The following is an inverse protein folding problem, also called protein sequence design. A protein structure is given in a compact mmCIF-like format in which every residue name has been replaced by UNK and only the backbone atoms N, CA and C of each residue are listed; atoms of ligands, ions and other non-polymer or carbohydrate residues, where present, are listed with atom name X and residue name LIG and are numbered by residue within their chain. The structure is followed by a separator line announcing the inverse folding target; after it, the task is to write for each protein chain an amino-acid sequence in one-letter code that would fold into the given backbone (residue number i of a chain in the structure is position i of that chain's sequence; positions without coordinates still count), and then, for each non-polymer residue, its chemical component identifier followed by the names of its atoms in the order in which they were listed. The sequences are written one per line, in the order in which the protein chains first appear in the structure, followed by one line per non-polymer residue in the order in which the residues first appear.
data_IF_146680793877
#
_entry.id   IF_146680793877
#
_cell.length_a   1.000
_cell.length_b   1.000
_cell.length_c   1.000
_cell.angle_alpha   90.00
_cell.angle_beta   90.00
_cell.angle_gamma   90.00
#
_symmetry.space_group_name_H-M   'P 1'
#
loop_
_entity.id
_entity.type
_entity.pdbx_description
1 polymer ?
#
# COMPACT_ATOMS: atom_id res chain seq x y z
N UNK A 1 -10.93 19.88 -33.88
CA UNK A 1 -10.22 20.31 -32.73
C UNK A 1 -9.60 19.12 -31.60
N UNK A 2 -9.21 18.57 -32.13
CA UNK A 2 -8.32 17.15 -31.63
C UNK A 2 -6.39 17.93 -31.19
N UNK A 3 -6.84 19.30 -30.14
CA UNK A 3 -5.41 19.87 -29.81
C UNK A 3 -5.11 19.09 -29.11
N UNK A 4 -3.87 18.31 -28.65
CA UNK A 4 -2.88 18.07 -27.87
C UNK A 4 -3.26 17.95 -26.35
N UNK A 5 -3.99 16.88 -25.90
CA UNK A 5 -4.51 16.27 -24.67
C UNK A 5 -2.99 15.53 -24.73
N UNK A 6 -1.83 15.35 -25.38
CA UNK A 6 -0.61 14.56 -25.19
C UNK A 6 0.37 15.30 -24.36
N UNK A 7 0.34 16.84 -24.93
CA UNK A 7 0.93 17.81 -24.07
C UNK A 7 1.02 17.93 -22.82
N UNK A 8 -0.47 17.92 -22.38
CA UNK A 8 -0.83 18.74 -20.59
C UNK A 8 -0.57 17.31 -20.47
N UNK A 9 -0.62 16.33 -20.96
CA UNK A 9 -0.63 15.05 -20.00
C UNK A 9 1.16 14.45 -19.44
N UNK A 10 2.15 15.09 -20.70
CA UNK A 10 3.94 15.00 -20.36
C UNK A 10 3.71 16.23 -19.31
N UNK A 11 3.46 17.48 -19.07
CA UNK A 11 3.90 18.76 -18.34
C UNK A 11 2.88 18.45 -17.09
N UNK A 12 2.12 17.61 -17.06
CA UNK A 12 1.62 16.75 -15.48
C UNK A 12 2.47 16.25 -14.86
N UNK A 13 2.89 15.23 -15.29
CA UNK A 13 3.85 13.95 -15.51
C UNK A 13 5.17 14.70 -14.64
N UNK A 14 5.76 15.86 -15.87
CA UNK A 14 6.70 16.38 -15.31
C UNK A 14 7.17 16.95 -13.31
N UNK A 15 5.83 17.69 -13.67
CA UNK A 15 5.53 18.56 -12.50
C UNK A 15 5.37 17.84 -11.19
N UNK A 16 5.08 16.53 -11.38
CA UNK A 16 4.74 15.13 -10.70
C UNK A 16 5.91 14.69 -10.22
N UNK A 17 6.55 14.26 -11.04
CA UNK A 17 8.08 14.31 -10.73
C UNK A 17 9.16 14.72 -9.97
N UNK A 18 8.65 16.49 -10.29
CA UNK A 18 9.50 17.37 -9.61
C UNK A 18 9.24 17.30 -7.71
N UNK A 19 7.65 17.21 -7.80
CA UNK A 19 7.53 17.49 -6.60
C UNK A 19 7.32 15.92 -6.12
N UNK A 20 7.57 15.02 -6.48
CA UNK A 20 7.51 13.61 -5.88
C UNK A 20 9.51 13.82 -5.43
N UNK A 21 10.35 14.39 -6.54
CA UNK A 21 11.65 14.22 -5.81
C UNK A 21 11.96 15.40 -4.78
N UNK A 22 11.26 16.63 -4.96
CA UNK A 22 11.29 17.69 -3.50
C UNK A 22 11.29 16.73 -2.15
N UNK A 23 9.82 16.42 -2.40
CA UNK A 23 9.21 15.49 -1.20
C UNK A 23 10.02 14.15 -0.87
N UNK A 24 11.06 13.10 -1.76
CA UNK A 24 12.10 12.41 -1.00
C UNK A 24 12.76 13.18 -0.75
N UNK A 25 13.26 14.51 -1.00
CA UNK A 25 14.96 14.38 -0.65
C UNK A 25 14.53 15.25 0.64
N UNK A 26 13.47 15.99 1.03
CA UNK A 26 13.12 16.72 2.35
C UNK A 26 12.49 15.62 3.51
N UNK A 27 12.05 14.50 2.66
CA UNK A 27 11.81 13.63 3.87
C UNK A 27 12.92 12.35 3.78
N UNK A 28 13.90 12.24 3.35
CA UNK A 28 14.80 11.55 3.85
C UNK A 28 15.95 12.29 4.45
N UNK A 29 16.10 13.39 4.72
CA UNK A 29 16.71 14.28 6.29
C UNK A 29 16.17 13.72 7.60
N UNK A 30 14.60 14.12 7.60
CA UNK A 30 13.99 13.90 8.51
C UNK A 30 13.83 12.28 9.04
N UNK A 31 13.91 11.57 8.08
CA UNK A 31 13.80 10.23 8.55
C UNK A 31 15.37 9.69 9.10
N UNK A 32 16.57 9.94 8.63
CA UNK A 32 17.87 9.81 9.45
C UNK A 32 17.57 10.36 10.98
N UNK A 33 16.65 11.08 11.46
CA UNK A 33 17.11 11.52 12.64
C UNK A 33 16.15 10.99 13.96
N UNK A 34 14.90 10.30 13.00
CA UNK A 34 14.13 9.68 13.74
C UNK A 34 14.33 7.55 13.50
N UNK A 35 15.29 7.40 12.91
CA UNK A 35 15.38 6.24 13.02
C UNK A 35 16.70 5.49 13.94
N UNK A 36 17.00 6.75 14.77
CA UNK A 36 18.27 6.30 15.59
C UNK A 36 17.38 5.97 17.02
N UNK A 37 15.97 5.93 16.77
CA UNK A 37 15.61 5.10 18.13
C UNK A 37 14.82 4.19 18.45
N UNK A 38 14.10 3.73 17.14
CA UNK A 38 12.91 3.01 17.19
C UNK A 38 13.35 1.02 16.53
N UNK A 39 14.93 0.59 16.32
CA UNK A 39 14.97 -0.37 15.99
C UNK A 39 14.85 -1.77 16.91
N UNK A 40 13.89 -2.55 17.31
CA UNK A 40 13.75 -3.83 17.30
C UNK A 40 13.00 -4.65 17.87
N UNK A 41 11.75 -4.21 17.74
CA UNK A 41 10.42 -5.37 17.98
C UNK A 41 9.53 -5.97 17.22
N UNK A 42 9.59 -5.82 15.74
CA UNK A 42 8.40 -6.02 15.04
C UNK A 42 8.38 -7.14 14.32
N UNK A 43 9.22 -8.20 14.52
CA UNK A 43 9.37 -9.23 13.59
C UNK A 43 8.79 -10.88 13.53
N UNK A 44 8.17 -10.98 14.58
CA UNK A 44 7.71 -12.53 15.10
C UNK A 44 6.29 -12.30 15.37
N UNK A 45 5.33 -11.85 15.08
CA UNK A 45 3.77 -12.14 15.51
C UNK A 45 3.05 -12.37 14.05
N UNK A 46 2.22 -13.40 13.97
CA UNK A 46 1.07 -12.82 13.29
C UNK A 46 0.34 -11.89 12.88
N UNK A 47 0.07 -11.48 12.00
CA UNK A 47 -1.31 -10.47 11.86
C UNK A 47 -2.50 -10.13 12.94
N UNK A 48 -2.49 -9.32 13.38
CA UNK A 48 -3.63 -9.51 14.36
C UNK A 48 -4.58 -8.02 13.70
N UNK A 49 -5.59 -8.11 13.46
CA UNK A 49 -6.45 -6.72 13.10
C UNK A 49 -6.70 -5.44 13.87
N UNK A 50 -5.91 -6.24 15.49
CA UNK A 50 -6.71 -5.34 16.18
C UNK A 50 -5.44 -4.21 16.75
N UNK A 51 -3.93 -4.83 16.06
CA UNK A 51 -2.48 -4.02 15.98
C UNK A 51 -2.58 -2.75 14.86
N UNK A 52 -3.36 -2.58 13.94
CA UNK A 52 -3.82 -1.33 13.23
C UNK A 52 -4.61 -0.31 14.23
N UNK A 53 -5.46 -0.48 15.37
CA UNK A 53 -5.72 0.24 16.28
C UNK A 53 -4.88 1.28 17.18
N UNK A 54 -3.66 1.04 17.36
CA UNK A 54 -2.43 1.07 18.27
C UNK A 54 -1.99 2.47 17.35
N UNK A 55 -1.54 2.07 15.81
CA UNK A 55 -1.70 3.39 14.98
C UNK A 55 -2.37 4.26 14.61
N UNK A 56 -2.11 5.88 14.99
CA UNK A 56 -2.89 6.62 15.12
C UNK A 56 -3.61 6.61 13.25
N UNK A 57 -4.83 7.73 13.07
CA UNK A 57 -4.63 8.53 11.97
C UNK A 57 -6.25 8.34 11.40
N UNK A 58 -7.06 6.78 11.69
CA UNK A 58 -8.19 7.04 11.12
C UNK A 58 -9.24 7.48 11.60
N UNK A 59 -9.88 8.88 11.37
CA UNK A 59 -10.95 9.56 12.29
C UNK A 59 -11.79 9.06 12.36
N UNK A 60 -12.55 7.87 11.16
CA UNK A 60 -13.58 7.65 11.17
C UNK A 60 -14.27 5.60 11.42
N UNK A 61 -14.14 5.28 12.21
CA UNK A 61 -14.56 3.60 12.27
C UNK A 61 -15.31 3.33 11.79
N UNK A 62 -16.13 3.93 10.66
CA UNK A 62 -17.40 3.58 9.76
C UNK A 62 -17.38 2.89 8.14
N UNK A 63 -15.58 3.69 7.84
CA UNK A 63 -15.29 3.34 6.47
C UNK A 63 -13.50 3.31 6.50
N UNK A 64 -12.93 2.42 5.36
CA UNK A 64 -11.76 2.69 5.18
C UNK A 64 -11.83 1.81 3.77
N UNK A 65 -11.08 2.90 3.23
CA UNK A 65 -10.72 2.39 1.64
C UNK A 65 -9.35 1.59 1.95
N UNK A 66 -9.32 0.17 1.14
CA UNK A 66 -8.46 -0.84 1.47
C UNK A 66 -7.46 -1.27 -0.15
N UNK A 67 -6.17 -1.29 -0.26
CA UNK A 67 -5.48 -1.29 -1.35
C UNK A 67 -4.39 -2.62 -0.70
N UNK A 68 -3.83 -2.74 -1.97
CA UNK A 68 -2.45 -4.04 -1.84
C UNK A 68 -1.85 -3.53 -2.28
N UNK A 69 -0.07 -3.12 -2.33
CA UNK A 69 0.76 -2.95 -2.80
C UNK A 69 1.92 -3.88 -2.63
N UNK A 70 1.53 -5.16 -3.15
CA UNK A 70 2.02 -6.39 -2.74
C UNK A 70 2.94 -6.86 -4.34
N UNK A 71 4.26 -6.78 -3.88
CA UNK A 71 4.69 -6.99 -5.17
C UNK A 71 6.34 -7.10 -5.07
N UNK A 72 7.16 -7.44 -5.91
CA UNK A 72 8.47 -7.57 -5.81
C UNK A 72 9.43 -6.23 -6.68
N UNK A 73 8.48 -6.12 -7.55
CA UNK A 73 8.56 -4.81 -8.69
C UNK A 73 8.86 -3.60 -8.28
N UNK A 74 9.55 -2.95 -8.11
CA UNK A 74 9.26 -1.37 -7.98
C UNK A 74 8.65 -0.33 -8.76
N UNK A 75 8.23 -1.02 -10.33
CA UNK A 75 7.47 -0.34 -11.10
C UNK A 75 5.60 -0.03 -10.68
N UNK A 76 5.46 -1.73 -10.31
CA UNK A 76 4.21 -2.13 -9.59
C UNK A 76 4.01 -0.78 -7.91
N UNK A 77 4.96 -1.05 -7.16
CA UNK A 77 4.89 -0.41 -6.25
C UNK A 77 4.58 1.29 -6.39
N UNK A 78 5.39 1.79 -7.21
CA UNK A 78 5.27 3.22 -7.63
C UNK A 78 3.92 3.33 -8.23
N UNK A 79 3.06 2.27 -8.88
CA UNK A 79 1.85 2.21 -9.82
C UNK A 79 0.90 2.73 -8.18
N UNK A 80 1.33 1.50 -7.55
CA UNK A 80 0.23 1.30 -6.35
C UNK A 80 0.25 2.98 -5.58
N UNK A 81 1.87 3.36 -5.36
CA UNK A 81 1.63 4.65 -4.75
C UNK A 81 0.93 5.99 -5.76
N UNK A 82 0.75 6.15 -6.94
CA UNK A 82 0.43 6.57 -7.31
C UNK A 82 -1.31 6.89 -7.23
N UNK A 83 -1.43 5.34 -7.77
CA UNK A 83 -3.11 5.45 -6.95
C UNK A 83 -3.38 5.82 -5.40
N UNK A 84 -2.83 5.05 -4.35
CA UNK A 84 -2.83 6.25 -3.37
C UNK A 84 -2.97 7.71 -3.24
N UNK A 85 -2.33 7.92 -4.11
CA UNK A 85 -1.92 9.80 -3.88
C UNK A 85 -3.05 10.41 -4.38
N UNK A 86 -3.43 9.46 -5.71
CA UNK A 86 -4.77 9.96 -6.43
C UNK A 86 -6.13 10.11 -5.80
N UNK A 87 -6.19 8.87 -4.67
CA UNK A 87 -7.17 8.88 -3.54
C UNK A 87 -7.13 9.85 -2.85
N UNK A 88 -6.11 10.03 -2.57
CA UNK A 88 -5.66 11.19 -1.00
C UNK A 88 -6.07 12.67 -1.89
N UNK A 89 -5.51 12.80 -2.96
CA UNK A 89 -5.74 14.30 -3.59
C UNK A 89 -7.11 13.88 -4.19
N UNK A 90 -8.12 13.17 -4.31
CA UNK A 90 -9.52 13.58 -4.71
C UNK A 90 -10.59 13.55 -3.93
N UNK A 91 -10.15 12.30 -3.01
CA UNK A 91 -11.45 12.24 -1.86
C UNK A 91 -11.58 12.54 -0.43
N UNK A 92 -10.19 12.67 -0.10
CA UNK A 92 -10.35 13.52 1.50
C UNK A 92 -11.09 12.18 2.34
N UNK A 93 -10.04 11.21 1.70
CA UNK A 93 -10.69 9.74 2.41
C UNK A 93 -10.07 9.38 4.16
N UNK A 94 -11.39 9.29 4.89
CA UNK A 94 -11.39 9.51 6.07
C UNK A 94 -10.30 8.20 6.55
N UNK A 95 -10.28 6.99 5.90
CA UNK A 95 -8.96 6.27 6.30
C UNK A 95 -8.63 5.30 5.34
N UNK A 96 -7.35 5.05 4.56
CA UNK A 96 -7.03 4.10 3.91
C UNK A 96 -5.99 3.02 4.57
N UNK A 97 -6.44 2.06 4.64
CA UNK A 97 -5.26 0.56 5.26
C UNK A 97 -4.50 0.07 3.64
N UNK A 98 -3.55 0.46 3.67
CA UNK A 98 -3.03 -0.29 2.51
C UNK A 98 -1.40 -1.56 3.58
N UNK A 99 -1.89 -3.16 2.28
CA UNK A 99 -0.95 -4.06 3.02
C UNK A 99 0.17 -3.75 1.77
N UNK A 100 1.50 -4.22 2.31
CA UNK A 100 2.44 -4.00 1.46
C UNK A 100 4.10 -4.56 1.96
N UNK A 101 4.59 -5.04 0.58
CA UNK A 101 5.61 -6.23 0.56
C UNK A 101 6.54 -5.97 1.66
N UNK A 102 6.57 -6.91 2.85
CA UNK A 102 7.57 -6.51 3.55
C UNK A 102 9.19 -5.60 3.49
N UNK A 103 9.67 -5.92 2.35
CA UNK A 103 10.66 -5.17 1.66
C UNK A 103 10.29 -3.58 1.16
N UNK A 104 9.00 -3.17 1.11
CA UNK A 104 8.52 -1.71 0.75
C UNK A 104 7.97 -1.27 2.19
N UNK A 105 7.72 -1.61 3.13
CA UNK A 105 7.23 -1.15 4.34
C UNK A 105 7.66 0.02 4.69
N UNK A 106 8.63 0.33 5.02
CA UNK A 106 9.88 1.36 5.71
C UNK A 106 9.49 2.87 4.53
N UNK A 107 9.15 2.55 2.87
CA UNK A 107 9.35 3.19 1.96
C UNK A 107 7.81 3.81 2.24
N UNK A 108 6.57 3.19 1.84
CA UNK A 108 5.44 3.19 2.13
C UNK A 108 5.01 4.47 3.57
N UNK A 109 5.65 3.74 4.54
CA UNK A 109 5.29 4.09 5.76
C UNK A 109 6.13 5.59 5.97
N UNK A 110 7.13 6.13 5.30
CA UNK A 110 7.60 7.13 5.44
C UNK A 110 6.42 8.12 4.30
N UNK A 111 6.55 7.41 3.04
CA UNK A 111 5.75 8.19 2.10
C UNK A 111 4.35 8.67 2.97
N UNK A 112 3.61 7.66 3.87
CA UNK A 112 2.47 7.76 4.23
C UNK A 112 1.80 8.40 5.36
N UNK A 113 2.79 7.99 6.56
CA UNK A 113 2.87 8.37 7.88
C UNK A 113 2.10 9.55 8.41
N UNK A 114 1.70 10.59 7.14
CA UNK A 114 1.27 12.18 7.47
C UNK A 114 -0.02 12.12 6.61
N UNK A 115 -0.50 11.05 6.49
CA UNK A 115 -1.84 11.50 5.30
C UNK A 115 -3.11 10.50 5.69
N UNK A 116 -2.72 9.73 6.71
CA UNK A 116 -4.10 8.67 7.35
C UNK A 116 -4.04 7.76 6.44
N UNK A 117 -3.27 7.31 6.26
CA UNK A 117 -2.70 6.10 5.51
C UNK A 117 -2.48 4.89 6.45
N UNK A 118 -3.24 4.05 7.19
CA UNK A 118 -3.10 2.93 7.87
C UNK A 118 -1.66 2.10 6.76
N UNK A 119 -0.13 2.10 6.76
CA UNK A 119 0.56 0.84 6.17
C UNK A 119 0.54 -0.14 7.07
N UNK A 120 0.26 -1.49 6.49
CA UNK A 120 0.87 -2.47 7.57
C UNK A 120 1.49 -3.44 6.35
N UNK A 121 2.35 -4.53 7.19
CA UNK A 121 3.48 -5.85 6.53
C UNK A 121 1.76 -6.73 6.01
N UNK A 122 2.02 -6.98 4.61
CA UNK A 122 0.85 -8.13 4.12
C UNK A 122 0.96 -9.50 4.56
N UNK A 123 0.20 -9.86 5.16
CA UNK A 123 0.96 -11.31 5.81
C UNK A 123 0.86 -12.38 4.77
N UNK A 124 1.76 -12.80 5.27
CA UNK A 124 2.36 -14.16 4.73
C UNK A 124 1.08 -15.69 4.60
N UNK A 125 1.15 -16.20 3.47
CA UNK A 125 -0.14 -17.70 3.53
C UNK A 125 0.72 -18.32 3.29
N UNK A 126 0.62 -19.67 3.90
CA UNK A 126 0.95 -20.75 3.82
C UNK A 126 0.72 -20.89 2.60
N UNK A 127 1.18 -22.03 1.77
CA UNK A 127 0.86 -22.73 0.46
C UNK A 127 0.13 -23.83 0.84
N UNK A 128 -1.22 -24.04 0.32
CA UNK A 128 -2.75 -24.80 0.30
C UNK A 128 -2.14 -26.00 0.37
N UNK A 129 -2.62 -27.26 0.94
CA UNK A 129 -2.56 -28.38 0.06
C UNK A 129 -2.83 -28.92 -0.96
N UNK A 130 -1.61 -29.86 -1.89
CA UNK A 130 -1.89 -29.90 -3.42
C UNK A 130 -3.32 -30.40 -3.77
N UNK A 131 -3.97 -31.07 -2.52
CA UNK A 131 -5.16 -31.69 -3.23
C UNK A 131 -6.21 -30.62 -3.08
N UNK A 132 -6.09 -29.44 -2.60
CA UNK A 132 -6.82 -28.11 -2.09
C UNK A 132 -7.27 -27.49 -3.91
N UNK A 133 -8.50 -27.18 -3.95
CA UNK A 133 -8.94 -26.67 -5.53
C UNK A 133 -8.39 -25.45 -5.43
N UNK A 134 -8.02 -24.55 -4.59
CA UNK A 134 -7.14 -23.40 -5.16
C UNK A 134 -5.50 -23.38 -4.70
N UNK A 135 -5.22 -24.43 -4.41
CA UNK A 135 -3.37 -24.41 -4.46
C UNK A 135 -2.66 -24.42 -5.67
N UNK A 136 -3.09 -24.16 -7.44
CA UNK A 136 -2.36 -23.40 -7.72
C UNK A 136 -2.40 -21.49 -7.60
N UNK A 137 -3.18 -21.67 -7.25
CA UNK A 137 -3.20 -19.97 -6.62
C UNK A 137 -2.23 -19.33 -5.17
N UNK A 138 -1.79 -20.26 -4.81
CA UNK A 138 -0.75 -20.30 -3.67
C UNK A 138 0.41 -21.00 -3.73
N UNK A 139 1.08 -21.16 -4.69
CA UNK A 139 2.66 -21.85 -5.30
C UNK A 139 3.37 -20.53 -5.50
N UNK A 140 4.06 -20.58 -4.71
CA UNK A 140 5.74 -19.81 -4.89
C UNK A 140 5.50 -20.59 -6.49
N UNK A 141 6.16 -19.83 -7.66
CA UNK A 141 6.31 -20.17 -8.66
C UNK A 141 7.70 -20.00 -8.10
N UNK A 142 8.90 -21.09 -8.36
CA UNK A 142 10.15 -21.03 -8.15
C UNK A 142 11.08 -20.06 -9.14
N UNK A 143 10.57 -19.12 -10.00
CA UNK A 143 11.31 -18.02 -10.80
C UNK A 143 11.12 -16.77 -9.92
N UNK A 144 10.90 -16.86 -9.01
CA UNK A 144 11.33 -15.89 -7.83
C UNK A 144 10.91 -14.45 -7.98
N UNK A 145 9.64 -14.24 -9.20
CA UNK A 145 8.92 -13.55 -9.95
C UNK A 145 7.46 -12.66 -9.55
N UNK A 146 6.46 -13.88 -9.07
CA UNK A 146 5.30 -13.14 -8.89
C UNK A 146 4.94 -14.60 -7.77
N UNK A 147 4.93 -14.09 -6.36
CA UNK A 147 4.27 -14.77 -5.24
C UNK A 147 2.94 -14.51 -5.72
N UNK A 148 1.95 -15.76 -5.78
CA UNK A 148 1.22 -15.52 -6.42
C UNK A 148 -0.13 -15.95 -5.05
N UNK A 149 0.65 -16.23 -3.35
CA UNK A 149 0.20 -15.79 -2.06
C UNK A 149 -0.59 -14.10 -1.99
N UNK A 150 0.38 -13.42 -2.88
CA UNK A 150 -0.31 -12.37 -2.58
C UNK A 150 -1.83 -11.84 -3.27
N UNK A 151 -1.73 -12.67 -4.18
CA UNK A 151 -3.82 -12.29 -4.40
C UNK A 151 -4.43 -12.42 -3.35
N UNK A 152 -3.89 -13.70 -2.46
CA UNK A 152 -5.12 -14.00 -0.90
C UNK A 152 -4.88 -12.88 -0.08
N UNK A 153 -3.83 -11.80 -0.04
CA UNK A 153 -4.22 -10.20 0.84
C UNK A 153 -5.44 -10.04 0.50
N UNK A 154 -5.97 -9.58 -0.90
CA UNK A 154 -7.06 -9.21 -0.79
C UNK A 154 -8.23 -9.39 -0.21
N UNK A 155 -8.43 -10.43 -0.40
CA UNK A 155 -9.09 -11.07 1.30
C UNK A 155 -9.10 -10.81 2.12
N UNK A 156 -7.82 -9.84 2.69
CA UNK A 156 -7.78 -9.62 4.22
C UNK A 156 -8.61 -8.15 4.34
N UNK A 157 -9.17 -7.56 3.11
CA UNK A 157 -10.38 -6.54 3.60
C UNK A 157 -11.50 -7.23 4.90
N UNK A 158 -11.99 -8.83 4.17
CA UNK A 158 -12.48 -9.15 5.16
C UNK A 158 -12.59 -9.38 6.58
N UNK A 159 -11.07 -9.15 6.61
CA UNK A 159 -10.26 -9.30 8.05
C UNK A 159 -10.73 -7.96 9.29
N UNK A 160 -11.16 -6.61 8.17
CA UNK A 160 -10.90 -5.13 8.64
C UNK A 160 -12.14 -5.10 9.68
N UNK A 161 -12.43 -6.16 10.50
CA UNK A 161 -13.71 -5.39 11.33
C UNK A 161 -13.47 -4.75 12.07
N UNK A 162 -12.92 -3.82 12.30
CA UNK A 162 -12.79 -2.60 12.84
C UNK A 162 -13.41 -1.76 12.07
N UNK A 163 -13.36 -1.72 10.92
CA UNK A 163 -14.28 -0.78 10.29
C UNK A 163 -15.80 -1.77 9.83
N UNK A 164 -16.86 -0.82 10.32
CA UNK A 164 -18.30 -1.14 9.46
C UNK A 164 -18.44 -1.50 7.94
N UNK A 165 -17.56 -0.54 7.14
CA UNK A 165 -17.84 -0.95 6.03
C UNK A 165 -16.15 -0.61 5.25
N UNK A 166 -15.82 -1.31 4.40
CA UNK A 166 -14.61 -1.20 3.39
C UNK A 166 -14.94 -1.16 1.80
N UNK A 167 -13.95 -0.49 1.24
CA UNK A 167 -14.22 0.05 -0.03
C UNK A 167 -12.61 -0.66 -0.59
N UNK A 168 -12.36 -1.97 -1.35
CA UNK A 168 -11.35 -2.75 -2.18
C UNK A 168 -11.01 -1.72 -3.12
N UNK A 169 -9.98 -1.57 -3.97
CA UNK A 169 -9.71 -0.85 -5.19
C UNK A 169 -8.32 -1.56 -5.10
N UNK A 170 -7.78 -1.76 -7.16
CA UNK A 170 -7.21 -2.53 -7.18
C UNK A 170 -6.13 -1.20 -7.77
N UNK A 171 -4.67 -1.94 -7.61
CA UNK A 171 -3.34 -0.76 -7.70
C UNK A 171 -3.53 0.01 -8.99
N UNK A 172 -4.08 -0.64 -9.92
CA UNK A 172 -4.42 -0.06 -11.57
C UNK A 172 -5.39 0.85 -11.39
N UNK A 173 -5.86 1.30 -10.42
CA UNK A 173 -6.81 2.77 -10.60
C UNK A 173 -6.36 3.43 -10.06
N UNK A 174 -6.71 4.66 -11.00
CA UNK A 174 -6.75 6.54 -10.92
C UNK A 174 -7.97 6.94 -10.27
N UNK A 175 -8.08 7.28 -9.11
CA UNK A 175 -9.18 8.31 -8.98
C UNK A 175 -8.84 9.52 -9.45
N UNK A 176 -10.09 10.15 -10.00
CA UNK A 176 -10.06 11.54 -10.88
C UNK A 176 -11.58 11.98 -9.96
#
# INVERSE_FOLDING_TARGET
PEEDLSTGLAEYWAQFEELFEQQERSQFRLWKEADSGRRSNASDQGFRPADLLKDGECLYRNFAYFTRCVTDEQRILDQCFASICSLLATTDPPCVVVFVSRWAYETALATFTRNGVVVTIAPEWADLPTDHPYAHLTGSTGNASFNRLYTFVKFEVARLTQYERAASFDVDIIFM
#
